data_IF_956434486922
#
_entry.id   IF_956434486922
#
_cell.length_a   1.000
_cell.length_b   1.000
_cell.length_c   1.000
_cell.angle_alpha   90.00
_cell.angle_beta   90.00
_cell.angle_gamma   90.00
#
_symmetry.space_group_name_H-M   'P 1'
#
loop_
_entity.id
_entity.type
_entity.pdbx_description
1 polymer ?
#
# COMPACT_ATOMS: atom_id res chain seq x y z
N UNK A 1 23.50 -14.63 -6.40
CA UNK A 1 22.98 -14.58 -8.12
C UNK A 1 23.08 -13.13 -8.07
N UNK A 2 23.56 -12.42 -8.90
CA UNK A 2 23.32 -11.13 -9.62
C UNK A 2 21.86 -10.81 -10.19
N UNK A 3 21.68 -9.24 -9.39
CA UNK A 3 20.47 -9.49 -9.85
C UNK A 3 20.73 -8.62 -11.81
N UNK A 4 20.56 -9.32 -12.13
CA UNK A 4 20.88 -8.43 -13.56
C UNK A 4 19.97 -7.13 -13.48
N UNK A 5 20.63 -6.33 -14.26
CA UNK A 5 19.97 -4.51 -14.75
C UNK A 5 18.69 -5.13 -15.58
N UNK A 6 18.09 -6.46 -15.63
CA UNK A 6 16.79 -6.56 -16.01
C UNK A 6 15.34 -5.78 -14.75
N UNK A 7 15.31 -5.79 -13.78
CA UNK A 7 14.56 -5.17 -13.00
C UNK A 7 14.49 -3.19 -12.84
N UNK A 8 15.35 -2.55 -13.38
CA UNK A 8 15.43 -1.15 -13.44
C UNK A 8 15.64 -0.98 -14.74
N UNK A 9 14.83 -0.28 -15.37
CA UNK A 9 14.86 0.39 -16.34
C UNK A 9 16.08 1.27 -16.34
N UNK A 10 17.29 1.60 -17.12
CA UNK A 10 18.59 2.44 -16.37
C UNK A 10 17.93 3.97 -16.65
N UNK A 11 16.44 4.01 -17.50
CA UNK A 11 16.33 5.56 -17.62
C UNK A 11 14.78 5.60 -17.38
N UNK A 12 14.17 6.81 -16.87
CA UNK A 12 12.74 6.46 -16.57
C UNK A 12 12.38 6.90 -18.28
N UNK A 13 11.30 6.11 -18.61
CA UNK A 13 10.68 6.28 -19.75
C UNK A 13 9.47 6.73 -19.60
N UNK A 14 9.64 8.47 -18.90
CA UNK A 14 8.81 9.50 -18.89
C UNK A 14 8.96 10.64 -19.65
N UNK A 15 8.86 10.65 -21.06
CA UNK A 15 8.53 12.43 -20.94
C UNK A 15 7.84 12.99 -20.17
N UNK A 16 8.49 13.64 -20.05
CA UNK A 16 7.77 14.93 -18.99
C UNK A 16 6.89 15.37 -20.05
N UNK A 17 7.34 16.25 -21.18
CA UNK A 17 6.08 16.73 -22.09
C UNK A 17 5.35 16.26 -22.76
N UNK A 18 5.35 14.78 -22.73
CA UNK A 18 4.01 13.93 -23.45
C UNK A 18 3.47 14.10 -22.11
N UNK A 19 3.65 13.71 -20.67
CA UNK A 19 3.22 13.15 -19.57
C UNK A 19 2.38 14.30 -19.02
N UNK A 20 2.98 16.07 -19.54
CA UNK A 20 2.37 16.81 -19.10
C UNK A 20 0.92 17.13 -19.92
N UNK A 21 1.48 16.96 -21.20
CA UNK A 21 0.18 17.13 -22.54
C UNK A 21 -0.72 16.32 -22.50
N UNK A 22 -0.71 15.18 -21.90
CA UNK A 22 -1.49 14.36 -21.11
C UNK A 22 -2.21 14.80 -20.16
N UNK A 23 -1.65 15.09 -19.31
CA UNK A 23 -2.31 16.29 -18.14
C UNK A 23 -3.03 16.99 -18.13
N UNK A 24 -2.59 17.68 -19.49
CA UNK A 24 -3.16 19.20 -20.04
C UNK A 24 -4.78 18.72 -20.72
N UNK A 25 -4.53 17.81 -21.49
CA UNK A 25 -6.07 17.04 -22.28
C UNK A 25 -7.23 16.53 -21.09
N UNK A 26 -6.78 15.40 -19.98
CA UNK A 26 -7.16 15.06 -18.96
C UNK A 26 -7.89 16.15 -18.27
N UNK A 27 -7.25 17.37 -17.70
CA UNK A 27 -7.76 18.43 -17.38
C UNK A 27 -8.84 19.86 -18.79
N UNK A 28 -8.66 19.72 -19.33
CA UNK A 28 -9.38 19.95 -20.24
C UNK A 28 -10.39 19.29 -20.38
N UNK A 29 -10.66 18.06 -21.01
CA UNK A 29 -11.56 17.07 -20.63
C UNK A 29 -12.33 16.94 -19.96
N UNK A 30 -11.89 17.03 -18.14
CA UNK A 30 -12.66 17.23 -17.06
C UNK A 30 -13.67 18.81 -16.96
N UNK A 31 -12.95 19.77 -18.14
CA UNK A 31 -14.27 20.78 -18.40
C UNK A 31 -15.10 21.01 -18.83
N UNK A 32 -14.76 19.94 -19.73
CA UNK A 32 -15.50 19.73 -21.19
C UNK A 32 -16.57 18.64 -21.13
N UNK A 33 -16.92 17.93 -20.20
CA UNK A 33 -18.18 17.19 -20.47
C UNK A 33 -18.38 15.65 -19.17
N UNK A 34 -16.57 15.51 -18.99
CA UNK A 34 -16.65 14.12 -17.68
C UNK A 34 -17.76 14.13 -16.52
N UNK A 35 -17.75 15.77 -16.33
CA UNK A 35 -18.34 15.79 -14.72
C UNK A 35 -20.54 15.76 -15.08
N UNK A 36 -20.70 15.90 -16.72
CA UNK A 36 -22.20 15.47 -17.15
C UNK A 36 -22.36 14.21 -17.21
N UNK A 37 -21.48 13.16 -17.99
CA UNK A 37 -21.62 11.85 -17.42
C UNK A 37 -21.12 11.23 -16.12
N UNK A 38 -20.66 11.60 -15.50
CA UNK A 38 -20.78 10.74 -14.43
C UNK A 38 -21.88 11.91 -13.47
N UNK A 39 -22.22 12.71 -13.77
CA UNK A 39 -23.70 13.14 -13.44
C UNK A 39 -25.02 12.41 -13.79
N UNK A 40 -24.61 12.16 -14.48
CA UNK A 40 -25.91 10.57 -15.56
C UNK A 40 -26.03 9.36 -14.54
N UNK A 41 -24.80 8.83 -14.56
CA UNK A 41 -24.60 7.75 -13.45
C UNK A 41 -25.28 8.04 -11.70
N UNK A 42 -25.38 9.25 -11.61
CA UNK A 42 -26.05 9.44 -10.19
C UNK A 42 -27.35 8.61 -9.86
N UNK A 43 -28.07 8.74 -11.41
CA UNK A 43 -29.22 7.94 -11.73
C UNK A 43 -29.67 6.52 -11.12
N UNK A 44 -28.30 6.30 -11.01
CA UNK A 44 -28.33 4.92 -10.30
C UNK A 44 -28.75 4.36 -9.19
N UNK A 45 -30.09 3.78 -9.19
CA UNK A 45 -30.46 3.48 -7.85
C UNK A 45 -29.73 2.93 -6.81
N UNK A 46 -29.04 2.96 -5.56
CA UNK A 46 -28.17 2.76 -4.81
C UNK A 46 -28.72 1.52 -3.92
N UNK A 47 -28.38 0.45 -4.25
CA UNK A 47 -28.35 -0.80 -3.88
C UNK A 47 -27.03 -1.36 -2.67
N UNK A 48 -27.79 -2.18 -1.82
CA UNK A 48 -27.01 -2.16 -0.34
C UNK A 48 -26.42 -3.93 -0.41
N UNK A 49 -25.13 -4.17 0.27
CA UNK A 49 -25.32 -5.55 0.18
C UNK A 49 -26.27 -6.40 1.25
N UNK A 50 -26.48 -7.09 0.91
CA UNK A 50 -27.58 -8.05 1.65
C UNK A 50 -26.97 -8.26 3.43
N UNK A 51 -25.37 -8.45 3.45
CA UNK A 51 -24.70 -9.06 4.25
C UNK A 51 -24.21 -8.25 5.14
N UNK A 52 -23.15 -7.30 5.15
CA UNK A 52 -22.52 -6.26 5.60
C UNK A 52 -23.50 -4.62 5.16
N UNK A 53 -23.81 -4.79 4.54
CA UNK A 53 -24.89 -3.19 3.80
C UNK A 53 -23.85 -2.53 3.14
N UNK A 54 -22.79 -2.50 2.96
CA UNK A 54 -21.91 -1.81 1.65
C UNK A 54 -22.97 -1.30 0.55
N UNK A 55 -22.46 0.08 0.56
CA UNK A 55 -23.49 0.77 -0.62
C UNK A 55 -22.58 0.22 -2.10
N UNK A 56 -23.19 0.40 -2.70
CA UNK A 56 -22.96 0.20 -4.24
C UNK A 56 -22.36 1.49 -4.95
N UNK A 57 -22.62 2.97 -4.35
CA UNK A 57 -22.21 3.70 -4.43
C UNK A 57 -21.12 4.34 -3.60
N UNK A 58 -19.87 4.11 -4.36
CA UNK A 58 -18.33 4.47 -2.96
C UNK A 58 -17.39 5.00 -4.01
N UNK A 59 -16.28 5.51 -3.66
CA UNK A 59 -15.35 6.14 -4.11
C UNK A 59 -14.18 4.89 -5.34
N UNK A 60 -14.31 3.64 -5.09
CA UNK A 60 -14.16 3.10 -5.35
C UNK A 60 -15.42 1.63 -6.51
N UNK A 61 -15.87 1.37 -7.64
CA UNK A 61 -17.08 1.05 -7.97
C UNK A 61 -17.14 -0.78 -7.20
N UNK A 62 -18.15 -0.87 -6.53
CA UNK A 62 -18.37 -2.17 -6.10
C UNK A 62 -19.03 -3.13 -6.60
N UNK A 63 -18.67 -4.20 -6.68
CA UNK A 63 -19.50 -5.16 -7.40
C UNK A 63 -20.35 -6.05 -7.09
N UNK A 64 -21.22 -6.22 -7.24
CA UNK A 64 -22.29 -7.33 -6.63
C UNK A 64 -22.69 -8.55 -6.81
N UNK A 65 -22.71 -9.83 -6.72
CA UNK A 65 -23.08 -10.92 -7.17
C UNK A 65 -24.28 -10.92 -7.31
N UNK A 66 -25.17 -11.88 -8.03
CA UNK A 66 -26.51 -11.98 -8.42
C UNK A 66 -27.25 -12.43 -7.33
N UNK A 67 -26.87 -13.00 -6.33
CA UNK A 67 -27.12 -12.54 -4.48
C UNK A 67 -27.19 -11.52 -4.00
N UNK A 68 -27.00 -10.79 -4.23
CA UNK A 68 -27.00 -9.48 -3.83
C UNK A 68 -26.22 -9.08 -2.50
N UNK A 69 -24.49 -10.01 -2.66
CA UNK A 69 -23.32 -9.65 -2.09
C UNK A 69 -22.27 -9.04 -2.67
N UNK A 70 -21.66 -8.07 -1.87
CA UNK A 70 -20.42 -7.19 -2.10
C UNK A 70 -19.61 -8.45 -2.46
N UNK A 71 -18.91 -7.50 -2.75
CA UNK A 71 -17.20 -8.50 -3.33
C UNK A 71 -16.41 -8.91 -2.13
N UNK A 72 -16.50 -7.87 -1.18
CA UNK A 72 -15.94 -8.34 0.03
C UNK A 72 -16.20 -9.39 0.79
N UNK A 73 -17.73 -9.19 0.93
CA UNK A 73 -18.66 -10.40 1.30
C UNK A 73 -18.44 -11.97 0.79
N UNK A 74 -18.44 -11.86 -0.41
CA UNK A 74 -17.90 -13.10 -1.34
C UNK A 74 -16.32 -13.99 -1.10
N UNK A 75 -15.58 -12.75 -1.07
CA UNK A 75 -14.16 -13.10 -0.65
C UNK A 75 -14.06 -13.71 0.73
N UNK A 76 -14.95 -13.19 1.59
CA UNK A 76 -14.63 -13.22 2.99
C UNK A 76 -15.60 -14.67 3.23
N UNK A 77 -16.54 -15.24 2.68
CA UNK A 77 -17.71 -16.51 2.35
C UNK A 77 -16.58 -17.36 1.92
N UNK A 78 -15.52 -16.97 0.82
CA UNK A 78 -14.36 -18.16 -0.29
C UNK A 78 -13.46 -18.19 1.19
N UNK A 79 -12.99 -17.29 2.01
CA UNK A 79 -11.86 -17.79 2.63
C UNK A 79 -12.45 -18.55 3.94
N UNK A 80 -13.27 -18.42 4.40
CA UNK A 80 -13.85 -19.12 5.71
C UNK A 80 -14.49 -20.60 5.04
N UNK A 81 -14.24 -21.05 4.32
CA UNK A 81 -14.92 -22.51 3.20
C UNK A 81 -12.87 -23.03 3.13
N UNK A 82 -11.98 -21.94 3.37
CA UNK A 82 -10.29 -23.20 2.96
C UNK A 82 -10.22 -23.55 3.95
N UNK A 83 -9.98 -25.25 3.68
CA UNK A 83 -8.88 -26.31 4.89
C UNK A 83 -8.07 -25.51 5.63
N UNK A 84 -7.84 -25.89 6.77
CA UNK A 84 -6.65 -25.50 7.68
C UNK A 84 -5.17 -25.83 6.53
N UNK A 85 -5.20 -26.78 5.61
CA UNK A 85 -4.32 -27.34 5.02
C UNK A 85 -4.17 -26.16 3.77
N UNK A 86 -4.74 -25.61 3.36
CA UNK A 86 -4.68 -24.73 2.65
C UNK A 86 -4.14 -23.46 3.12
N UNK A 87 -4.03 -23.28 4.46
CA UNK A 87 -3.63 -22.36 5.31
C UNK A 87 -2.10 -22.67 5.37
N UNK A 88 -1.94 -23.99 6.12
CA UNK A 88 -0.65 -24.68 6.90
C UNK A 88 0.24 -24.36 5.16
N UNK A 89 -0.27 -24.40 3.67
CA UNK A 89 0.58 -24.46 2.28
C UNK A 89 1.06 -23.07 2.38
N UNK A 90 -0.04 -22.22 2.81
CA UNK A 90 0.17 -20.63 2.68
C UNK A 90 1.63 -20.26 3.48
N UNK A 91 1.24 -20.99 4.44
CA UNK A 91 2.19 -20.34 5.65
C UNK A 91 3.96 -20.86 5.17
N UNK A 92 3.77 -22.14 4.38
CA UNK A 92 4.85 -22.76 3.93
C UNK A 92 5.72 -22.08 3.40
N UNK A 93 4.77 -21.22 2.16
CA UNK A 93 5.36 -20.63 0.82
C UNK A 93 6.14 -19.16 1.01
N UNK A 94 5.19 -18.79 2.00
CA UNK A 94 5.64 -17.02 3.31
C UNK A 94 6.75 -18.01 3.60
N UNK A 95 7.17 -18.57 4.46
CA UNK A 95 8.52 -19.24 5.04
C UNK A 95 9.65 -19.46 3.33
N UNK A 96 9.40 -19.81 2.89
CA UNK A 96 10.44 -20.32 1.63
C UNK A 96 10.72 -18.82 0.79
N UNK A 97 9.78 -18.07 0.01
CA UNK A 97 10.29 -16.55 0.23
C UNK A 97 11.13 -15.70 1.15
N UNK A 98 10.51 -16.03 2.46
CA UNK A 98 11.62 -15.42 3.17
C UNK A 98 13.25 -16.07 3.32
N UNK A 99 13.16 -17.45 3.52
CA UNK A 99 14.49 -17.50 3.42
C UNK A 99 15.15 -17.38 2.05
N UNK A 100 14.50 -17.47 0.47
CA UNK A 100 15.49 -16.95 -0.44
C UNK A 100 16.01 -15.40 0.07
N UNK A 101 15.21 -14.69 0.69
CA UNK A 101 15.66 -13.61 0.52
C UNK A 101 16.57 -13.45 2.31
N UNK A 102 16.54 -14.13 3.01
CA UNK A 102 17.73 -14.52 3.94
C UNK A 102 19.22 -13.93 4.09
N UNK A 103 19.61 -13.05 4.69
CA UNK A 103 21.06 -12.53 4.66
C UNK A 103 21.50 -13.56 5.90
N UNK A 104 22.41 -14.26 4.77
CA UNK A 104 23.43 -15.13 5.16
C UNK A 104 24.93 -15.18 6.02
N UNK A 105 24.98 -13.68 5.94
CA UNK A 105 25.66 -13.33 7.02
C UNK A 105 25.84 -12.27 7.55
N UNK A 106 24.46 -12.10 8.19
CA UNK A 106 23.84 -11.30 8.87
C UNK A 106 24.51 -9.34 8.20
N UNK A 107 24.66 -9.22 6.79
CA UNK A 107 25.57 -8.43 6.43
C UNK A 107 24.46 -7.15 5.89
N UNK A 108 22.86 -7.53 5.97
CA UNK A 108 21.81 -6.38 5.93
C UNK A 108 20.85 -7.00 6.19
N UNK A 109 19.55 -6.48 6.65
CA UNK A 109 18.75 -6.84 6.49
C UNK A 109 17.65 -7.96 5.48
N UNK A 110 17.03 -8.62 6.07
CA UNK A 110 16.27 -9.79 5.24
C UNK A 110 15.36 -9.14 4.56
N UNK A 111 13.56 -8.19 5.15
CA UNK A 111 13.16 -7.97 4.06
C UNK A 111 12.93 -6.30 4.70
N UNK A 112 12.16 -5.90 3.66
CA UNK A 112 11.39 -4.37 4.64
C UNK A 112 10.05 -4.47 4.77
N UNK A 113 9.63 -3.98 5.73
CA UNK A 113 7.97 -4.03 6.07
C UNK A 113 7.95 -2.35 6.47
N UNK A 114 6.64 -1.89 5.13
CA UNK A 114 6.46 -0.44 5.47
C UNK A 114 5.43 -0.81 6.92
N UNK A 115 5.59 0.13 7.47
CA UNK A 115 4.83 0.18 9.01
C UNK A 115 4.16 1.80 8.75
N UNK A 116 3.12 1.69 9.90
CA UNK A 116 2.26 3.21 10.00
C UNK A 116 2.10 2.99 11.99
N UNK A 117 2.76 2.30 12.61
CA UNK A 117 1.95 1.78 13.80
C UNK A 117 0.88 1.77 14.39
N UNK A 118 -0.13 1.11 12.85
CA UNK A 118 -1.46 0.24 13.46
C UNK A 118 -1.23 -0.95 13.74
N UNK A 119 -2.02 -1.81 13.89
CA UNK A 119 -2.28 -2.78 14.44
C UNK A 119 -1.59 -3.88 13.56
N UNK A 120 -2.02 -3.35 12.15
CA UNK A 120 -1.46 -4.31 10.92
C UNK A 120 -0.03 -4.15 11.12
N UNK A 121 0.43 -3.41 11.41
CA UNK A 121 2.07 -3.28 11.37
C UNK A 121 2.45 -3.99 12.77
N UNK A 122 2.22 -3.83 13.88
CA UNK A 122 2.59 -4.79 14.60
C UNK A 122 2.39 -6.10 14.77
N UNK A 123 1.23 -6.24 13.96
CA UNK A 123 0.98 -8.18 13.60
C UNK A 123 2.09 -8.46 12.60
N UNK A 124 2.35 -7.63 11.74
CA UNK A 124 3.39 -8.42 10.32
C UNK A 124 4.66 -8.24 11.50
N UNK A 125 5.42 -6.81 12.25
CA UNK A 125 6.49 -7.13 12.36
C UNK A 125 6.67 -8.03 13.31
N UNK A 126 5.65 -8.53 14.39
CA UNK A 126 5.60 -9.25 14.97
C UNK A 126 6.11 -11.05 14.65
N UNK A 127 5.16 -10.98 13.96
CA UNK A 127 4.82 -12.65 12.91
C UNK A 127 6.50 -12.81 12.59
N UNK A 128 7.09 -11.68 11.50
CA UNK A 128 7.79 -11.95 10.64
C UNK A 128 9.42 -11.68 11.22
N UNK A 129 9.48 -11.06 12.61
CA UNK A 129 10.37 -11.05 13.81
C UNK A 129 10.29 -12.21 14.51
N UNK A 130 9.46 -12.43 15.02
CA UNK A 130 9.34 -12.96 16.65
C UNK A 130 9.08 -14.16 16.32
N UNK A 131 7.84 -14.74 15.05
CA UNK A 131 7.42 -15.86 14.70
C UNK A 131 8.38 -16.74 13.80
N UNK A 132 8.43 -16.11 13.01
CA UNK A 132 9.40 -16.53 11.41
C UNK A 132 11.43 -16.71 11.91
N UNK A 133 11.66 -15.86 12.90
CA UNK A 133 12.83 -15.24 13.18
C UNK A 133 13.20 -14.82 11.90
N UNK A 134 12.87 -13.40 11.36
CA UNK A 134 13.85 -12.92 10.36
C UNK A 134 14.42 -11.38 11.08
N UNK A 135 15.07 -10.83 10.08
CA UNK A 135 15.89 -9.38 10.92
C UNK A 135 15.44 -8.57 9.78
N UNK A 136 13.90 -7.68 9.77
CA UNK A 136 13.44 -7.19 9.00
C UNK A 136 14.00 -5.85 9.63
N UNK A 137 14.07 -4.46 8.28
CA UNK A 137 14.11 -3.48 8.46
C UNK A 137 12.61 -3.13 8.17
N UNK A 138 12.36 -1.94 9.19
CA UNK A 138 11.11 -0.60 9.28
C UNK A 138 11.21 0.27 8.50
N UNK A 139 10.06 0.67 7.81
CA UNK A 139 10.50 1.58 7.16
C UNK A 139 8.76 2.67 6.95
N UNK A 140 8.97 4.21 7.46
CA UNK A 140 7.86 5.03 7.34
C UNK A 140 7.88 5.88 6.37
N UNK A 141 6.94 6.15 5.98
CA UNK A 141 6.38 7.66 5.24
C UNK A 141 5.98 8.24 5.97
N UNK A 142 6.54 9.74 6.25
CA UNK A 142 5.85 10.38 7.28
C UNK A 142 4.52 11.37 6.96
N UNK A 143 3.66 11.13 6.57
CA UNK A 143 2.62 12.23 6.16
C UNK A 143 1.84 12.73 6.79
N UNK A 144 2.39 13.21 7.75
CA UNK A 144 1.80 14.02 8.95
C UNK A 144 -0.14 14.07 9.48
N UNK A 145 -0.42 12.68 9.45
CA UNK A 145 -1.79 12.18 9.68
C UNK A 145 -1.87 11.71 11.14
N UNK A 146 -0.83 11.67 11.91
CA UNK A 146 -0.30 10.69 12.97
C UNK A 146 -1.41 11.79 14.29
N UNK A 147 -2.09 10.86 14.89
CA UNK A 147 -2.69 11.46 16.09
C UNK A 147 -1.12 11.19 17.12
N UNK A 148 -1.60 11.72 18.55
CA UNK A 148 -0.28 11.62 19.37
C UNK A 148 -0.11 9.93 19.84
N UNK A 149 -1.32 9.20 19.91
CA UNK A 149 -1.07 7.83 19.76
C UNK A 149 -0.52 6.65 18.95
N UNK A 150 -0.47 7.57 18.04
CA UNK A 150 -0.16 6.75 17.06
C UNK A 150 1.14 7.15 16.15
N UNK A 151 1.52 8.33 16.71
CA UNK A 151 2.91 8.82 16.74
C UNK A 151 4.06 8.13 17.87
N UNK A 152 3.33 7.88 19.32
CA UNK A 152 4.28 7.34 20.29
C UNK A 152 4.17 6.00 19.69
N UNK A 153 2.98 4.89 19.06
CA UNK A 153 2.67 3.54 18.41
C UNK A 153 3.91 3.10 17.40
N UNK A 154 4.22 4.42 16.57
CA UNK A 154 5.24 4.21 15.47
C UNK A 154 6.31 4.12 16.17
N UNK A 155 6.73 4.77 17.14
CA UNK A 155 7.98 5.11 17.53
C UNK A 155 8.66 4.09 18.34
N UNK A 156 7.64 3.36 19.10
CA UNK A 156 7.48 2.24 20.28
C UNK A 156 7.66 0.80 19.06
N UNK A 157 7.35 0.94 18.15
CA UNK A 157 7.73 -0.02 17.25
C UNK A 157 8.87 -0.70 16.98
N UNK A 158 10.38 0.31 16.94
CA UNK A 158 11.75 0.13 16.96
C UNK A 158 11.86 -0.51 18.67
N UNK A 159 11.48 -0.36 19.61
CA UNK A 159 11.88 -0.73 21.04
C UNK A 159 11.23 -2.17 21.00
N UNK A 160 9.93 -2.17 20.65
CA UNK A 160 9.29 -2.86 21.09
C UNK A 160 9.95 -4.57 20.32
N UNK A 161 10.28 -4.19 19.38
CA UNK A 161 10.28 -5.65 18.48
C UNK A 161 12.12 -5.87 18.18
N UNK A 162 13.23 -4.66 18.78
CA UNK A 162 14.06 -4.96 19.02
C UNK A 162 14.69 -5.37 17.10
N UNK A 163 14.33 -3.73 16.37
CA UNK A 163 14.37 -3.75 14.79
C UNK A 163 14.74 -2.19 14.64
N UNK A 164 15.39 -1.93 13.28
CA UNK A 164 15.69 -0.90 13.04
C UNK A 164 14.44 0.03 12.12
N UNK A 165 14.81 0.91 12.26
CA UNK A 165 13.60 1.66 11.82
C UNK A 165 13.43 3.17 11.07
N UNK A 166 13.76 3.22 9.52
CA UNK A 166 13.26 4.39 9.41
C UNK A 166 12.62 5.02 8.90
N UNK A 167 12.33 6.15 9.45
CA UNK A 167 11.55 7.03 8.87
C UNK A 167 11.84 8.45 8.10
N UNK A 168 11.09 8.16 6.98
CA UNK A 168 11.12 8.90 6.04
C UNK A 168 9.84 10.35 5.90
N UNK A 169 10.17 11.62 6.56
CA UNK A 169 9.99 12.67 6.94
C UNK A 169 9.76 13.74 5.73
N UNK A 170 8.87 13.90 4.66
CA UNK A 170 8.96 15.18 3.84
C UNK A 170 9.29 16.72 4.58
N UNK A 171 9.70 17.52 4.00
CA UNK A 171 9.63 18.91 4.83
C UNK A 171 8.04 18.99 4.32
N UNK A 172 7.57 20.21 5.32
CA UNK A 172 6.26 20.61 5.64
C UNK A 172 6.04 21.78 3.94
N UNK A 173 6.81 21.75 3.69
CA UNK A 173 6.67 22.99 2.30
C UNK A 173 6.29 22.32 1.19
N UNK A 174 7.00 21.06 1.18
CA UNK A 174 6.77 20.29 0.18
C UNK A 174 5.38 19.56 -0.03
N UNK A 175 5.25 18.87 1.24
CA UNK A 175 3.55 18.36 1.45
C UNK A 175 2.94 19.33 0.76
N UNK A 176 2.58 20.40 1.78
CA UNK A 176 1.72 21.67 1.30
C UNK A 176 1.30 21.80 0.02
N UNK A 177 2.71 21.38 -1.20
CA UNK A 177 2.61 21.91 -2.59
C UNK A 177 2.03 20.57 -3.05
N UNK A 178 2.42 19.58 -2.37
CA UNK A 178 1.55 17.87 -2.98
C UNK A 178 0.11 17.93 -2.86
N UNK A 179 -0.40 18.05 -1.21
CA UNK A 179 -1.82 18.64 -1.10
C UNK A 179 -2.26 19.12 -2.06
N UNK A 180 -1.93 20.56 -2.14
CA UNK A 180 -2.67 21.19 -3.13
C UNK A 180 -2.81 21.10 -4.45
N UNK A 181 -1.85 20.26 -4.86
CA UNK A 181 -1.68 19.62 -6.25
C UNK A 181 -2.54 18.58 -6.58
N UNK A 182 -2.15 17.19 -5.73
CA UNK A 182 -3.03 16.23 -5.24
C UNK A 182 -4.86 16.64 -5.30
N UNK A 183 -4.75 17.58 -4.94
CA UNK A 183 -6.25 18.10 -4.84
C UNK A 183 -7.02 18.62 -6.19
N UNK A 184 -6.01 19.46 -6.87
CA UNK A 184 -6.41 20.21 -7.86
C UNK A 184 -6.36 19.10 -8.97
N UNK A 185 -5.59 17.95 -9.35
CA UNK A 185 -5.27 17.17 -10.60
C UNK A 185 -5.96 15.64 -9.87
N UNK A 186 -6.07 15.40 -8.83
CA UNK A 186 -7.13 14.26 -8.27
C UNK A 186 -7.91 14.46 -7.76
N UNK A 187 -8.48 15.45 -7.00
CA UNK A 187 -10.06 15.30 -6.31
C UNK A 187 -9.24 15.05 -5.17
N UNK A 188 -8.31 14.81 -4.58
CA UNK A 188 -7.40 14.04 -3.31
C UNK A 188 -6.16 14.42 -2.71
N UNK A 189 -6.54 15.17 -1.23
CA UNK A 189 -5.16 15.99 -1.23
C UNK A 189 -4.32 15.02 -0.50
N UNK A 190 -4.91 13.66 -0.02
CA UNK A 190 -3.79 13.06 0.48
C UNK A 190 -2.94 11.85 -0.55
N UNK A 191 -3.41 12.39 -1.59
CA UNK A 191 -2.39 11.25 -2.99
C UNK A 191 -0.99 10.85 -2.59
N UNK A 192 -0.44 11.65 -2.39
CA UNK A 192 0.88 11.71 -2.13
C UNK A 192 1.53 10.92 -0.71
N UNK A 193 0.38 10.74 -0.01
CA UNK A 193 0.83 9.76 1.34
C UNK A 193 0.64 8.38 0.81
N UNK A 194 -0.93 8.06 -0.46
CA UNK A 194 -0.52 6.74 -0.92
C UNK A 194 0.68 6.38 -1.49
N UNK A 195 1.24 7.43 -2.58
CA UNK A 195 2.28 6.94 -3.22
C UNK A 195 3.61 7.06 -2.25
N UNK A 196 3.17 7.72 -1.56
CA UNK A 196 4.38 7.61 -0.06
C UNK A 196 4.82 6.41 0.76
N UNK A 197 3.61 6.32 1.13
CA UNK A 197 3.66 4.88 1.85
C UNK A 197 4.13 3.62 0.27
N UNK A 198 3.75 3.58 -0.63
CA UNK A 198 4.31 2.26 -1.29
C UNK A 198 5.42 2.54 -2.23
N UNK A 199 5.93 3.62 -2.29
CA UNK A 199 7.50 4.19 -3.05
C UNK A 199 8.80 4.33 -2.41
N UNK A 200 8.48 4.87 -1.31
CA UNK A 200 9.86 4.82 -0.24
C UNK A 200 10.10 3.33 0.73
N UNK A 201 9.43 2.86 1.51
CA UNK A 201 9.74 1.14 1.50
C UNK A 201 10.76 0.55 0.14
N UNK A 202 10.36 0.50 -1.04
CA UNK A 202 10.65 0.36 -2.07
C UNK A 202 12.10 0.76 -2.51
N UNK A 203 11.97 1.81 -2.30
CA UNK A 203 13.44 2.91 -2.73
C UNK A 203 14.28 2.50 -1.31
N UNK A 204 13.87 2.48 -0.36
CA UNK A 204 15.22 1.91 0.98
C UNK A 204 15.48 0.10 0.52
N UNK A 205 14.05 -0.55 0.33
CA UNK A 205 14.42 -1.67 0.17
C UNK A 205 15.85 -1.74 -0.97
N UNK A 206 15.62 -0.93 -2.36
CA UNK A 206 16.61 -1.20 -3.39
C UNK A 206 17.65 -0.53 -2.75
N UNK A 207 17.98 1.14 -1.86
CA UNK A 207 19.55 1.40 -1.74
C UNK A 207 19.81 0.22 -0.79
N UNK A 208 19.17 0.16 0.35
CA UNK A 208 20.20 -1.37 0.95
C UNK A 208 20.40 -2.80 0.65
N UNK A 209 19.80 -3.01 -0.70
CA UNK A 209 19.85 -4.09 -1.45
C UNK A 209 19.12 -5.02 -0.81
N UNK A 210 18.10 -4.94 0.03
CA UNK A 210 16.71 -5.90 0.76
C UNK A 210 16.13 -6.04 -0.65
N UNK A 211 16.20 -7.53 -0.75
CA UNK A 211 15.51 -8.10 -2.43
C UNK A 211 14.18 -8.30 -1.70
N UNK A 212 13.46 -7.57 -0.51
CA UNK A 212 11.93 -8.34 -0.16
C UNK A 212 11.63 -7.31 0.42
N UNK A 213 10.17 -7.04 0.01
CA UNK A 213 9.40 -6.18 0.94
C UNK A 213 8.10 -6.50 1.12
N UNK A 214 7.86 -6.29 2.38
CA UNK A 214 6.15 -7.55 2.67
C UNK A 214 5.02 -5.89 2.77
N UNK A 215 3.91 -6.43 2.38
CA UNK A 215 3.14 -5.48 2.79
C UNK A 215 1.67 -6.13 3.14
N UNK A 216 1.28 -5.06 4.31
CA UNK A 216 -0.02 -5.81 4.52
C UNK A 216 -1.39 -4.67 4.44
N UNK A 217 -1.32 -4.19 3.08
CA UNK A 217 -2.12 -3.34 2.11
C UNK A 217 -2.53 -4.34 1.63
N UNK A 218 -4.03 -4.20 1.25
CA UNK A 218 -4.81 -4.93 0.28
C UNK A 218 -4.78 -3.54 -1.34
N UNK A 219 -4.35 -4.04 -2.03
CA UNK A 219 -4.17 -3.67 -3.27
C UNK A 219 -5.50 -3.65 -3.99
N UNK A 220 -7.03 -3.78 -3.45
CA UNK A 220 -7.94 -3.67 -4.10
C UNK A 220 -8.65 -2.32 -4.70
#
# INVERSE_FOLDING_TARGET
>A
VSLGNKWFPREPRYNLEEEKAKLDRRMNNAHNGIFTAALDKRKRKMTWCTQCLYPSLSATPMEYGTNGLCMGCQISNLKRKFADSEWDRRQQVLKEILEQARSKDGSRHDCVIGVSGGKDSYFQTHYVKNVLGFNPLLVTYYGNNFTPEGERNLHRMAEVFDVDHIIYKPGVGLLKKLNRLGFKIMGDMNWHGHMGISTIPMKIAALHKIPLVIWGEHGY
#
